data_IF_339217094177
#
_entry.id   IF_339217094177
#
_cell.length_a   1.000
_cell.length_b   1.000
_cell.length_c   1.000
_cell.angle_alpha   90.00
_cell.angle_beta   90.00
_cell.angle_gamma   90.00
#
_symmetry.space_group_name_H-M   'P 1'
#
loop_
_entity.id
_entity.type
_entity.pdbx_description
1 polymer ?
#
# COMPACT_ATOMS: atom_id res chain seq x y z
N UNK A 1 6.08 6.19 -5.11
CA UNK A 1 4.89 4.70 -6.10
C UNK A 1 4.70 3.77 -4.61
N UNK A 2 5.28 3.58 -3.26
CA UNK A 2 4.54 2.78 -2.46
C UNK A 2 3.49 4.04 -1.99
N UNK A 3 3.88 5.21 -1.72
CA UNK A 3 2.58 6.28 -1.48
C UNK A 3 1.45 6.09 -2.08
N UNK A 4 1.46 5.83 -3.29
CA UNK A 4 0.44 5.48 -4.54
C UNK A 4 -0.51 4.22 -4.00
N UNK A 5 0.02 3.46 -3.37
CA UNK A 5 -0.37 2.51 -2.71
C UNK A 5 -1.39 2.29 -1.32
N UNK A 6 -0.56 3.07 -0.86
CA UNK A 6 -0.83 3.08 1.16
C UNK A 6 -1.90 4.06 1.07
N UNK A 7 -1.61 5.34 0.10
CA UNK A 7 -2.33 6.60 0.75
C UNK A 7 -1.78 7.63 1.44
N UNK A 8 -0.34 7.04 2.42
CA UNK A 8 -0.01 7.53 3.25
C UNK A 8 1.23 7.82 3.14
N UNK A 9 1.87 8.99 4.01
CA UNK A 9 3.14 9.75 3.71
C UNK A 9 4.11 8.93 4.42
N UNK A 10 5.15 8.34 3.46
CA UNK A 10 6.48 7.73 4.05
C UNK A 10 6.91 8.26 5.21
N UNK A 11 7.11 7.23 6.66
CA UNK A 11 7.59 7.92 7.89
C UNK A 11 6.93 9.01 8.16
N UNK A 12 5.59 8.99 8.15
CA UNK A 12 5.11 9.93 8.87
C UNK A 12 4.88 10.49 10.69
N UNK A 13 5.52 8.97 10.84
CA UNK A 13 5.52 9.30 12.53
C UNK A 13 6.77 10.03 12.90
N UNK A 14 7.69 10.25 11.95
CA UNK A 14 9.20 11.12 12.19
C UNK A 14 8.79 12.33 11.85
N UNK A 15 9.36 13.29 13.24
CA UNK A 15 9.47 15.00 12.56
C UNK A 15 10.58 15.11 11.41
N UNK A 16 10.40 16.78 10.66
CA UNK A 16 11.42 16.77 10.05
C UNK A 16 12.50 17.11 10.70
N UNK A 17 13.77 16.30 9.68
CA UNK A 17 15.07 16.37 9.80
C UNK A 17 15.26 15.38 10.96
N UNK A 18 14.55 14.47 11.50
CA UNK A 18 15.07 13.19 12.26
C UNK A 18 16.74 12.82 11.52
N UNK A 19 17.36 12.67 12.32
CA UNK A 19 18.93 12.40 12.06
C UNK A 19 18.83 10.48 12.41
N UNK A 20 18.05 10.23 12.91
CA UNK A 20 17.22 8.84 13.57
C UNK A 20 16.61 8.32 12.54
N UNK A 21 15.75 9.06 11.64
CA UNK A 21 15.33 8.45 10.57
C UNK A 21 16.40 7.84 9.20
N UNK A 22 17.48 9.18 8.93
CA UNK A 22 18.24 8.43 8.23
C UNK A 22 19.24 7.81 8.38
N UNK A 23 19.57 7.66 9.87
CA UNK A 23 20.35 6.27 10.05
C UNK A 23 19.69 4.65 10.15
N UNK A 24 18.33 4.96 9.89
CA UNK A 24 17.12 4.17 10.13
C UNK A 24 17.51 3.25 8.10
N UNK A 25 17.42 4.76 7.79
CA UNK A 25 17.04 4.64 6.25
C UNK A 25 18.35 3.88 5.79
N UNK A 26 19.58 3.91 6.17
CA UNK A 26 20.70 3.35 6.09
C UNK A 26 21.00 2.19 6.57
N UNK A 27 20.64 1.75 7.31
CA UNK A 27 20.41 0.30 8.19
C UNK A 27 19.31 -0.42 7.24
N UNK A 28 19.00 -0.06 6.17
CA UNK A 28 17.80 -0.82 5.33
C UNK A 28 16.62 -0.68 5.92
N UNK A 29 15.77 0.38 6.91
CA UNK A 29 14.46 -0.05 6.97
C UNK A 29 14.12 0.92 5.60
N UNK A 30 12.29 0.47 5.37
CA UNK A 30 11.49 0.78 4.40
C UNK A 30 10.52 0.59 5.08
N UNK A 31 9.23 1.36 4.23
CA UNK A 31 8.00 1.29 4.36
C UNK A 31 7.58 0.01 4.18
N UNK A 32 6.42 -0.77 4.71
CA UNK A 32 5.93 -2.08 4.90
C UNK A 32 4.86 -1.89 3.46
N UNK A 33 5.79 -2.89 2.69
CA UNK A 33 4.47 -2.84 1.17
C UNK A 33 3.01 -4.14 1.50
N UNK A 34 2.14 -3.69 1.58
CA UNK A 34 1.07 -4.52 1.68
C UNK A 34 0.87 -5.81 0.90
N UNK A 35 0.32 -6.75 1.46
CA UNK A 35 0.33 -7.86 0.41
C UNK A 35 -0.59 -7.81 -0.91
N UNK A 36 -1.38 -7.20 -0.54
CA UNK A 36 -3.10 -6.63 -1.19
C UNK A 36 -2.55 -6.53 -2.43
N UNK A 37 -1.74 -5.63 -2.59
CA UNK A 37 -1.13 -4.38 -3.54
C UNK A 37 -0.66 -5.67 -4.72
N UNK A 38 -0.50 -5.16 -5.91
CA UNK A 38 -0.17 -6.41 -7.22
C UNK A 38 1.29 -6.79 -6.87
N UNK A 39 1.38 -7.89 -7.23
CA UNK A 39 2.67 -8.82 -6.55
C UNK A 39 4.07 -7.90 -7.83
N UNK A 40 3.55 -7.63 -9.09
CA UNK A 40 4.40 -6.70 -10.11
C UNK A 40 4.92 -5.14 -9.56
N UNK A 41 4.09 -5.09 -8.76
CA UNK A 41 3.88 -3.45 -8.73
C UNK A 41 4.94 -3.59 -6.88
N UNK A 42 4.59 -4.59 -5.64
CA UNK A 42 5.28 -5.00 -5.00
C UNK A 42 6.95 -5.01 -5.80
N UNK A 43 7.12 -6.00 -6.42
CA UNK A 43 8.70 -6.25 -7.02
C UNK A 43 9.19 -5.33 -7.21
N UNK A 44 8.45 -4.25 -8.26
CA UNK A 44 9.02 -3.03 -8.77
C UNK A 44 9.52 -2.06 -7.27
N UNK A 45 8.78 -1.83 -6.18
CA UNK A 45 8.66 -1.28 -5.37
C UNK A 45 10.10 -1.62 -4.91
N UNK A 46 10.36 -2.87 -4.11
CA UNK A 46 11.24 -3.53 -3.57
C UNK A 46 12.57 -3.83 -4.15
N UNK A 47 12.71 -3.61 -5.84
CA UNK A 47 13.74 -3.29 -6.59
C UNK A 47 14.40 -1.62 -6.49
N UNK A 48 13.47 -0.94 -6.21
CA UNK A 48 13.79 0.84 -6.70
C UNK A 48 14.49 1.09 -5.33
N UNK A 49 14.51 0.38 -4.49
CA UNK A 49 15.28 0.27 -3.15
C UNK A 49 16.04 -0.38 -2.32
N UNK A 50 16.45 -1.04 -3.23
CA UNK A 50 17.10 -2.45 -3.35
C UNK A 50 18.51 -2.04 -2.67
N UNK A 51 18.93 -2.63 -1.44
CA UNK A 51 19.85 -1.88 -0.63
C UNK A 51 21.20 -2.14 -1.41
N UNK A 52 21.69 -2.42 -2.32
CA UNK A 52 22.72 -2.64 -3.75
C UNK A 52 22.02 -1.44 -4.56
N UNK A 53 22.82 -0.26 -4.81
CA UNK A 53 22.58 -0.05 -5.65
C UNK A 53 22.34 -0.08 -6.93
N UNK A 54 23.31 -0.89 -7.53
CA UNK A 54 23.40 -1.96 -8.80
C UNK A 54 22.14 -2.94 -9.12
N UNK A 55 21.70 -2.80 -8.24
CA UNK A 55 20.20 -3.97 -8.43
C UNK A 55 18.71 -3.18 -8.20
N UNK A 56 19.51 -1.86 -8.70
CA UNK A 56 17.87 -1.24 -8.77
C UNK A 56 17.87 -0.76 -10.12
N UNK A 57 16.60 -0.93 -10.88
CA UNK A 57 16.28 -0.73 -11.91
C UNK A 57 16.79 0.60 -12.95
N UNK A 58 17.39 0.81 -14.07
CA UNK A 58 17.38 1.94 -14.53
C UNK A 58 16.12 3.11 -14.05
N UNK A 59 15.86 4.09 -14.81
CA UNK A 59 14.83 4.60 -15.24
C UNK A 59 14.31 4.13 -16.66
N UNK A 60 14.90 4.01 -17.83
CA UNK A 60 14.49 3.53 -18.98
C UNK A 60 13.81 2.10 -18.79
N UNK A 61 14.61 1.03 -17.49
CA UNK A 61 13.57 -0.12 -17.44
C UNK A 61 12.39 0.18 -16.44
N UNK A 62 12.63 1.03 -15.57
CA UNK A 62 11.24 1.49 -15.07
C UNK A 62 10.07 2.29 -16.04
N UNK A 63 10.67 2.37 -17.01
CA UNK A 63 9.48 3.45 -17.93
C UNK A 63 9.14 2.49 -18.83
N UNK A 64 9.64 1.43 -19.42
CA UNK A 64 9.66 0.34 -20.17
C UNK A 64 8.75 -0.57 -19.20
N UNK A 65 8.71 -1.35 -17.88
CA UNK A 65 7.49 -1.77 -17.24
C UNK A 65 6.74 -0.83 -17.07
N UNK A 66 6.35 0.29 -17.01
CA UNK A 66 4.88 1.19 -16.41
C UNK A 66 4.05 0.75 -17.98
N UNK A 67 5.34 0.93 -18.98
CA UNK A 67 4.24 0.91 -20.40
C UNK A 67 4.04 -0.16 -20.63
N UNK A 68 4.80 -1.19 -20.27
CA UNK A 68 4.17 -2.69 -20.59
C UNK A 68 3.36 -2.72 -19.70
N UNK A 69 2.93 -2.12 -18.51
CA UNK A 69 1.86 -2.46 -17.69
C UNK A 69 0.10 -1.89 -18.02
N UNK A 70 0.48 -0.69 -19.14
CA UNK A 70 -0.35 -0.21 -19.48
C UNK A 70 -0.68 -0.79 -21.10
N UNK A 71 -0.29 -1.53 -21.46
CA UNK A 71 -0.35 -2.44 -22.77
C UNK A 71 -1.04 -3.95 -22.01
N UNK A 72 -1.48 -3.71 -20.77
CA UNK A 72 -2.03 -5.01 -20.23
C UNK A 72 -0.91 -6.13 -19.35
N UNK A 73 0.24 -5.82 -19.54
CA UNK A 73 1.26 -7.02 -19.13
C UNK A 73 0.67 -6.92 -17.43
N UNK A 74 0.40 -7.70 -16.81
CA UNK A 74 0.25 -7.88 -15.29
C UNK A 74 -1.49 -7.60 -14.94
N UNK A 75 -2.22 -7.70 -15.95
CA UNK A 75 -3.27 -6.50 -15.90
C UNK A 75 -4.42 -7.48 -14.85
N UNK A 76 -4.25 -9.14 -15.05
CA UNK A 76 -5.16 -10.02 -14.18
C UNK A 76 -4.61 -9.77 -12.53
N UNK A 77 -3.01 -9.13 -12.40
CA UNK A 77 -2.98 -9.06 -10.94
C UNK A 77 -3.33 -7.98 -10.40
N UNK A 78 -3.40 -6.66 -10.92
CA UNK A 78 -4.12 -5.18 -11.11
C UNK A 78 -5.61 -5.51 -10.47
N UNK A 79 -6.16 -6.60 -11.45
CA UNK A 79 -7.85 -6.45 -11.91
C UNK A 79 -8.02 -7.88 -10.18
N UNK A 80 -7.38 -8.50 -9.72
CA UNK A 80 -7.42 -8.99 -8.50
C UNK A 80 -7.23 -8.70 -7.53
N UNK A 81 -6.09 -7.33 -7.02
CA UNK A 81 -6.02 -6.56 -6.36
C UNK A 81 -7.20 -5.65 -6.47
N UNK A 82 -7.53 -4.93 -7.07
CA UNK A 82 -8.67 -4.11 -7.15
C UNK A 82 -9.82 -4.85 -6.76
N UNK A 83 -10.45 -6.28 -7.27
CA UNK A 83 -11.41 -6.70 -6.67
C UNK A 83 -11.67 -7.27 -4.88
N UNK A 84 -9.83 -7.58 -4.54
CA UNK A 84 -10.05 -7.70 -3.11
C UNK A 84 -10.23 -6.26 -2.16
N UNK A 85 -9.38 -4.82 -2.70
CA UNK A 85 -10.12 -4.24 -2.16
C UNK A 85 -11.82 -3.36 -2.02
N UNK A 86 -11.59 -3.69 -3.36
CA UNK A 86 -13.33 -3.50 -3.40
C UNK A 86 -14.27 -4.61 -2.31
N UNK A 87 -14.00 -5.54 -2.14
CA UNK A 87 -14.74 -6.80 -1.28
C UNK A 87 -14.04 -6.28 0.46
N UNK A 88 -13.16 -5.80 0.51
CA UNK A 88 -12.16 -5.13 2.11
C UNK A 88 -13.63 -3.62 1.73
N UNK A 89 -13.55 -3.32 1.02
CA UNK A 89 -14.57 -2.04 1.21
C UNK A 89 -16.06 -1.86 1.79
N UNK A 90 -16.67 -3.44 0.68
CA UNK A 90 -18.03 -4.10 0.95
C UNK A 90 -18.15 -4.17 2.23
N UNK A 91 -17.12 -4.83 2.79
CA UNK A 91 -17.45 -5.93 4.23
C UNK A 91 -16.91 -4.79 5.41
N UNK A 92 -16.57 -3.68 5.04
CA UNK A 92 -16.16 -2.25 6.02
C UNK A 92 -17.77 -1.91 6.34
N UNK A 93 -18.26 -1.49 5.45
CA UNK A 93 -19.67 -1.03 5.04
C UNK A 93 -20.71 -1.64 6.14
N UNK A 94 -20.65 -3.51 5.71
CA UNK A 94 -21.65 -4.15 6.33
C UNK A 94 -21.36 -3.94 8.26
N UNK A 95 -20.11 -3.90 8.56
CA UNK A 95 -19.69 -3.83 9.71
C UNK A 95 -19.85 -2.67 10.55
N UNK A 96 -19.83 -1.46 9.56
CA UNK A 96 -20.18 -0.13 10.16
C UNK A 96 -21.57 -0.24 10.63
N UNK A 97 -22.99 -0.74 9.54
CA UNK A 97 -23.87 -1.12 9.47
C UNK A 97 -24.86 -1.57 10.79
N UNK A 98 -23.41 -2.80 10.93
CA UNK A 98 -23.90 -3.76 12.63
C UNK A 98 -23.46 -2.58 13.67
N UNK A 99 -22.70 -1.95 13.69
CA UNK A 99 -22.15 -1.34 14.88
C UNK A 99 -23.35 -0.13 14.72
N UNK A 100 -24.30 0.62 13.78
CA UNK A 100 -24.50 1.58 14.00
C UNK A 100 -25.89 0.43 14.75
N UNK A 101 -26.42 -0.39 14.04
CA UNK A 101 -27.54 -1.21 14.40
C UNK A 101 -27.49 -1.61 15.97
N UNK A 102 -26.25 -1.61 16.96
CA UNK A 102 -26.15 -2.25 17.90
C UNK A 102 -26.11 -1.27 19.23
N UNK A 103 -25.33 0.13 18.65
CA UNK A 103 -25.35 1.74 19.10
C UNK A 103 -27.11 1.91 19.44
N UNK A 104 -27.85 1.29 18.57
CA UNK A 104 -29.30 2.06 18.60
C UNK A 104 -29.90 1.19 19.44
N UNK A 105 -29.78 -0.09 19.80
CA UNK A 105 -30.01 -1.50 20.25
C UNK A 105 -29.79 -1.13 21.80
N UNK A 106 -28.74 -0.29 22.32
CA UNK A 106 -28.02 -0.06 23.93
C UNK A 106 -28.95 1.14 23.60
N UNK A 107 -29.34 1.93 23.22
CA UNK A 107 -30.36 2.93 23.35
C UNK A 107 -31.60 2.49 24.30
N UNK A 108 -31.88 1.54 24.17
CA UNK A 108 -33.27 1.12 24.02
C UNK A 108 -33.74 0.17 25.49
N UNK A 109 -31.99 -0.34 26.03
CA UNK A 109 -32.22 -0.79 27.18
C UNK A 109 -32.11 -0.13 28.84
N UNK A 110 -32.84 0.95 28.47
CA UNK A 110 -32.47 2.32 29.82
C UNK A 110 -34.10 3.22 30.12
N UNK A 111 -35.46 2.30 29.92
CA UNK A 111 -36.51 2.48 30.15
C UNK A 111 -37.37 0.70 30.63
#
# INVERSE_FOLDING_TARGET
MWMLTSGQSPFADYEYYDHLLQIKICKGERPDVNEEIPKCYRELIERCWNSDPSKRPLAIELYNTIKLWRLGKCYRQFKNADRSALREISGQSDSLVLLSKESSMSSCRMR
#
